data_IF_453196784790
#
_entry.id   IF_453196784790
#
_cell.length_a   1.000
_cell.length_b   1.000
_cell.length_c   1.000
_cell.angle_alpha   90.00
_cell.angle_beta   90.00
_cell.angle_gamma   90.00
#
_symmetry.space_group_name_H-M   'P 1'
#
loop_
_entity.id
_entity.type
_entity.pdbx_description
1 polymer ?
#
# COMPACT_ATOMS: atom_id res chain seq x y z
N UNK A 1 24.55 -14.55 -6.09
CA UNK A 1 24.10 -12.89 -7.15
C UNK A 1 23.79 -12.43 -6.12
N UNK A 2 23.88 -10.92 -6.18
CA UNK A 2 24.05 -10.37 -5.65
C UNK A 2 22.47 -9.19 -6.35
N UNK A 3 21.15 -9.24 -5.35
CA UNK A 3 20.35 -8.65 -5.47
C UNK A 3 20.30 -7.07 -6.24
N UNK A 4 19.83 -6.97 -7.21
CA UNK A 4 19.87 -6.16 -8.23
C UNK A 4 18.69 -5.22 -7.36
N UNK A 5 18.25 -5.10 -6.51
CA UNK A 5 17.64 -3.86 -5.90
C UNK A 5 18.05 -3.48 -4.67
N UNK A 6 18.62 -1.96 -4.30
CA UNK A 6 19.08 -1.57 -3.23
C UNK A 6 17.67 -2.11 -2.41
N UNK A 7 17.50 -2.20 -1.09
CA UNK A 7 16.75 -1.55 0.11
C UNK A 7 16.23 -0.31 -0.14
N UNK A 8 14.69 -0.54 -0.31
CA UNK A 8 14.33 0.84 -0.30
C UNK A 8 13.28 1.20 -1.74
N UNK A 9 13.74 0.21 -2.71
CA UNK A 9 13.54 0.53 -3.91
C UNK A 9 12.43 0.20 -4.60
N UNK A 10 11.70 1.49 -4.76
CA UNK A 10 10.83 2.20 -5.65
C UNK A 10 11.56 3.41 -6.29
N UNK A 11 11.24 3.37 -8.00
CA UNK A 11 12.00 3.76 -8.70
C UNK A 11 11.67 5.26 -8.90
N UNK A 12 10.29 5.30 -8.49
CA UNK A 12 10.14 7.15 -8.36
C UNK A 12 10.78 7.81 -6.62
N UNK A 13 10.76 8.68 -7.33
CA UNK A 13 11.29 9.76 -5.86
C UNK A 13 9.79 10.28 -5.34
N UNK A 14 10.13 10.30 -4.24
CA UNK A 14 8.66 10.95 -3.03
C UNK A 14 8.77 12.21 -3.36
N UNK A 15 7.29 12.63 -2.89
CA UNK A 15 7.07 14.41 -2.87
C UNK A 15 7.10 14.81 -1.60
N UNK A 16 7.67 15.98 -1.77
CA UNK A 16 8.12 16.27 -1.01
C UNK A 16 7.12 16.54 0.45
N UNK A 17 6.24 17.11 -0.52
CA UNK A 17 4.37 17.20 0.62
C UNK A 17 3.40 16.68 -0.12
N UNK A 18 2.35 16.32 0.92
CA UNK A 18 0.94 16.04 0.29
C UNK A 18 0.25 17.23 -0.31
N UNK A 19 0.01 17.38 -1.49
CA UNK A 19 -0.48 18.16 -1.89
C UNK A 19 -1.93 17.69 -2.34
N UNK A 20 -3.20 18.91 -2.78
CA UNK A 20 -4.18 18.51 -2.67
C UNK A 20 -4.41 17.88 -3.94
N UNK A 21 -5.41 17.10 -3.93
CA UNK A 21 -5.26 16.05 -5.17
C UNK A 21 -6.64 17.18 -6.51
N UNK A 22 -6.41 17.07 -7.71
CA UNK A 22 -7.14 18.20 -8.24
C UNK A 22 -8.64 17.73 -8.62
N UNK A 23 -8.28 16.38 -8.42
CA UNK A 23 -9.72 15.91 -8.60
C UNK A 23 -11.01 15.53 -7.00
N UNK A 24 -10.86 15.22 -6.29
CA UNK A 24 -11.08 15.29 -4.77
C UNK A 24 -11.06 16.23 -3.55
N UNK A 25 -10.22 17.08 -3.95
CA UNK A 25 -9.47 17.82 -3.06
C UNK A 25 -8.81 18.09 -2.19
N UNK A 26 -9.07 16.39 -1.26
CA UNK A 26 -7.86 16.20 -0.30
C UNK A 26 -6.96 15.58 -0.45
N UNK A 27 -5.59 15.91 0.21
CA UNK A 27 -4.27 15.43 0.12
C UNK A 27 -4.14 14.24 -0.38
N UNK A 28 -3.36 14.01 -1.85
CA UNK A 28 -2.86 13.00 -2.57
C UNK A 28 -3.03 12.00 -1.86
N UNK A 29 -3.54 11.15 -2.54
CA UNK A 29 -3.46 9.45 -1.71
C UNK A 29 -5.18 9.10 -1.08
N UNK A 30 -5.09 10.36 0.22
CA UNK A 30 -6.66 10.02 1.37
C UNK A 30 -7.44 9.46 0.22
N UNK A 31 -8.31 10.16 -0.92
CA UNK A 31 -8.97 9.23 -1.85
C UNK A 31 -9.02 7.71 -2.26
N UNK A 32 -7.87 7.06 -2.21
CA UNK A 32 -7.39 5.83 -2.71
C UNK A 32 -8.17 4.83 -2.14
N UNK A 33 -8.66 4.18 -3.12
CA UNK A 33 -8.91 3.96 -4.30
C UNK A 33 -9.65 4.80 -4.96
N UNK A 34 -10.72 5.07 -4.79
CA UNK A 34 -12.16 5.55 -4.97
C UNK A 34 -11.69 7.07 -5.84
N UNK A 35 -11.07 7.53 -5.09
CA UNK A 35 -10.64 8.70 -6.13
C UNK A 35 -9.52 8.71 -7.69
N UNK A 36 -9.67 8.37 -8.88
CA UNK A 36 -8.98 7.91 -9.94
C UNK A 36 -7.34 8.73 -10.32
N UNK A 37 -7.49 10.17 -10.03
CA UNK A 37 -6.50 10.74 -9.75
C UNK A 37 -5.55 9.94 -8.65
N UNK A 38 -6.26 10.31 -7.29
CA UNK A 38 -5.31 9.36 -6.12
C UNK A 38 -4.58 8.14 -6.40
N UNK A 39 -5.65 7.68 -7.05
CA UNK A 39 -5.59 6.17 -7.61
C UNK A 39 -3.93 5.83 -8.51
N UNK A 40 -4.51 6.86 -9.30
CA UNK A 40 -2.63 6.74 -10.59
C UNK A 40 -1.65 7.04 -9.99
N UNK A 41 -1.95 8.65 -9.01
CA UNK A 41 -1.28 8.76 -8.37
C UNK A 41 0.13 7.89 -7.11
N UNK A 42 -0.90 6.84 -6.53
CA UNK A 42 -0.56 6.07 -5.87
C UNK A 42 0.01 4.75 -6.27
N UNK A 43 -0.52 4.24 -7.24
CA UNK A 43 -0.36 3.02 -8.29
C UNK A 43 1.14 3.34 -9.10
N UNK A 44 1.21 4.54 -9.53
CA UNK A 44 2.91 5.05 -10.15
C UNK A 44 3.62 4.41 -9.29
N UNK A 45 4.09 4.55 -8.40
CA UNK A 45 4.63 4.05 -7.46
C UNK A 45 5.15 2.70 -7.68
N UNK A 46 4.35 1.90 -7.62
CA UNK A 46 4.49 0.03 -8.16
C UNK A 46 4.12 -0.25 -9.76
N UNK A 47 3.68 0.61 -10.90
CA UNK A 47 4.15 1.00 -11.82
C UNK A 47 5.55 0.97 -12.82
N UNK A 48 5.72 2.49 -11.61
CA UNK A 48 7.72 2.33 -12.68
C UNK A 48 7.87 0.78 -11.98
N UNK A 49 7.95 0.43 -11.09
CA UNK A 49 8.81 -0.76 -11.04
C UNK A 49 8.51 -2.15 -11.55
N UNK A 50 7.06 -1.97 -12.02
CA UNK A 50 6.76 -3.06 -12.86
C UNK A 50 7.41 -3.03 -14.42
N UNK A 51 7.41 -1.71 -14.75
CA UNK A 51 7.16 -1.11 -15.65
C UNK A 51 9.04 -1.19 -16.28
N UNK A 52 9.87 -1.17 -14.77
CA UNK A 52 11.11 -1.52 -15.13
C UNK A 52 11.55 -2.93 -15.72
N UNK A 53 10.90 -3.57 -14.30
CA UNK A 53 10.75 -5.09 -14.70
C UNK A 53 10.59 -5.73 -16.30
N UNK A 54 9.08 -4.96 -16.66
CA UNK A 54 8.78 -5.58 -18.13
C UNK A 54 9.80 -5.03 -19.33
N UNK A 55 10.69 -3.94 -18.59
CA UNK A 55 11.37 -3.75 -19.94
C UNK A 55 12.59 -4.19 -19.88
N UNK A 56 13.07 -4.66 -18.45
CA UNK A 56 14.19 -5.60 -18.29
C UNK A 56 14.29 -6.90 -18.86
N UNK A 57 12.83 -6.91 -18.91
CA UNK A 57 12.48 -9.22 -19.36
C UNK A 57 12.25 -9.09 -20.93
N UNK A 58 11.99 -7.72 -21.58
CA UNK A 58 12.38 -7.76 -23.00
C UNK A 58 10.39 -7.59 -23.19
N UNK A 59 9.78 -7.48 -22.24
CA UNK A 59 7.97 -8.17 -21.93
C UNK A 59 7.37 -7.05 -22.64
N UNK A 60 6.19 -6.74 -23.62
CA UNK A 60 5.26 -5.88 -23.88
C UNK A 60 3.95 -5.64 -22.47
N UNK A 61 3.70 -4.52 -22.11
CA UNK A 61 2.18 -4.49 -21.73
C UNK A 61 1.06 -4.88 -22.22
N UNK A 62 0.55 -5.50 -21.74
CA UNK A 62 -0.88 -5.57 -21.90
C UNK A 62 -1.02 -7.30 -22.75
N UNK A 63 0.01 -7.79 -23.09
CA UNK A 63 0.28 -9.08 -23.72
C UNK A 63 0.45 -10.27 -22.90
N UNK A 64 0.16 -11.81 -23.42
CA UNK A 64 -0.07 -12.52 -23.05
C UNK A 64 1.36 -12.99 -22.29
N UNK A 65 2.68 -12.54 -22.40
CA UNK A 65 3.91 -12.26 -22.00
C UNK A 65 4.07 -11.65 -20.49
N UNK A 66 3.20 -10.60 -20.55
CA UNK A 66 2.81 -9.80 -19.53
C UNK A 66 2.47 -10.80 -18.65
N UNK A 67 1.26 -11.56 -18.27
CA UNK A 67 0.97 -12.59 -17.43
C UNK A 67 1.39 -13.78 -17.40
N UNK A 68 2.21 -14.31 -18.32
CA UNK A 68 3.39 -15.15 -18.19
C UNK A 68 4.51 -15.01 -17.06
N UNK A 69 4.70 -13.20 -16.99
CA UNK A 69 5.86 -13.02 -16.18
C UNK A 69 4.65 -12.85 -14.88
N UNK A 70 4.06 -12.10 -14.57
CA UNK A 70 3.33 -11.94 -13.48
C UNK A 70 3.42 -13.14 -12.82
N UNK A 71 3.00 -14.38 -13.29
CA UNK A 71 3.25 -16.11 -12.87
C UNK A 71 4.22 -16.35 -12.58
N UNK A 72 5.30 -16.01 -13.14
CA UNK A 72 6.83 -16.42 -12.57
C UNK A 72 7.13 -15.59 -11.18
N UNK A 73 6.84 -14.31 -11.04
CA UNK A 73 7.00 -13.18 -10.41
C UNK A 73 6.50 -13.89 -9.29
N UNK A 74 5.03 -14.23 -9.10
CA UNK A 74 4.51 -15.03 -8.29
C UNK A 74 4.88 -16.38 -7.70
N UNK A 75 5.84 -17.28 -7.96
CA UNK A 75 6.16 -18.13 -8.05
C UNK A 75 7.77 -18.40 -7.48
N UNK A 76 8.41 -17.24 -8.00
CA UNK A 76 9.74 -16.31 -7.16
C UNK A 76 10.15 -16.62 -5.77
N UNK A 77 10.92 -17.04 -5.31
CA UNK A 77 11.64 -16.87 -4.39
C UNK A 77 11.12 -15.32 -3.32
N UNK A 78 10.99 -15.28 -2.06
CA UNK A 78 10.52 -13.67 -1.58
C UNK A 78 12.21 -12.88 -1.55
N UNK A 79 11.43 -12.00 -2.01
CA UNK A 79 12.54 -11.27 -2.30
C UNK A 79 13.62 -11.10 -3.73
N UNK A 80 13.17 -12.22 -4.43
CA UNK A 80 13.65 -12.27 -5.41
C UNK A 80 13.52 -11.16 -7.00
N UNK A 81 12.10 -10.53 -6.68
CA UNK A 81 11.48 -9.15 -7.05
C UNK A 81 11.19 -8.17 -6.04
N UNK A 82 10.94 -7.15 -6.20
CA UNK A 82 10.82 -5.72 -5.75
C UNK A 82 9.86 -6.11 -4.85
N UNK A 83 9.26 -6.15 -4.24
CA UNK A 83 7.74 -5.94 -2.99
C UNK A 83 6.37 -5.46 -4.13
N UNK A 84 6.77 -4.24 -4.45
CA UNK A 84 6.20 -3.63 -5.81
C UNK A 84 5.55 -4.55 -6.97
N UNK A 85 6.89 -5.15 -7.57
CA UNK A 85 6.30 -5.94 -8.23
C UNK A 85 5.42 -7.25 -8.19
N UNK A 86 5.67 -7.89 -7.00
CA UNK A 86 5.09 -8.95 -6.09
C UNK A 86 3.45 -8.50 -6.13
N UNK A 87 3.34 -7.24 -5.69
CA UNK A 87 1.84 -6.93 -5.57
C UNK A 87 1.14 -6.55 -6.46
N UNK A 88 1.95 -5.74 -7.53
CA UNK A 88 1.44 -5.73 -8.96
C UNK A 88 1.18 -6.86 -9.27
N UNK A 89 2.08 -7.82 -9.35
CA UNK A 89 1.73 -9.11 -9.49
C UNK A 89 0.50 -9.66 -9.26
N UNK A 90 0.23 -9.50 -8.50
CA UNK A 90 -1.09 -10.38 -7.68
C UNK A 90 -2.48 -8.98 -8.10
N UNK A 91 -1.95 -8.14 -8.33
CA UNK A 91 -3.26 -6.92 -9.09
C UNK A 91 -3.73 -7.38 -10.29
N UNK A 92 -2.41 -8.21 -11.22
CA UNK A 92 -2.68 -8.06 -12.72
C UNK A 92 -3.07 -10.08 -12.69
N UNK A 93 -3.08 -10.34 -11.54
CA UNK A 93 -3.72 -11.80 -11.80
C UNK A 93 -4.85 -12.17 -11.19
N UNK A 94 -6.29 -12.49 -12.28
CA UNK A 94 -7.50 -12.68 -11.38
C UNK A 94 -7.12 -13.73 -10.58
N UNK A 95 -7.90 -13.74 -9.67
CA UNK A 95 -8.26 -14.59 -9.00
C UNK A 95 -9.10 -16.20 -9.08
N UNK A 96 -8.92 -17.37 -9.45
CA UNK A 96 -9.35 -18.67 -10.12
C UNK A 96 -10.82 -18.84 -9.62
N UNK A 97 -11.29 -18.54 -8.14
CA UNK A 97 -12.51 -18.86 -7.41
C UNK A 97 -12.84 -17.21 -7.76
N UNK A 98 -13.03 -16.16 -7.34
CA UNK A 98 -13.47 -15.01 -7.06
C UNK A 98 -13.76 -13.78 -8.31
N UNK A 99 -12.50 -14.13 -9.20
CA UNK A 99 -12.04 -13.52 -10.10
C UNK A 99 -11.58 -12.12 -10.02
N UNK A 100 -11.91 -11.20 -8.87
CA UNK A 100 -10.94 -10.24 -8.44
C UNK A 100 -9.34 -10.41 -7.91
N UNK A 101 -8.84 -9.32 -8.25
CA UNK A 101 -7.84 -9.21 -7.79
C UNK A 101 -6.90 -10.42 -6.72
N UNK A 102 -5.84 -10.84 -6.91
CA UNK A 102 -5.55 -11.63 -6.18
C UNK A 102 -5.28 -11.26 -5.19
N UNK A 103 -5.66 -11.76 -3.72
CA UNK A 103 -6.02 -11.10 -2.52
C UNK A 103 -6.39 -10.31 -2.11
N UNK A 104 -7.57 -9.50 -2.84
CA UNK A 104 -8.10 -8.60 -2.64
C UNK A 104 -10.17 -8.91 -2.44
N UNK A 105 -10.12 -10.15 -2.25
CA UNK A 105 -11.44 -11.04 -3.02
C UNK A 105 -12.10 -11.05 -1.29
N UNK A 106 -13.30 -11.28 -1.37
CA UNK A 106 -14.04 -11.30 -0.23
C UNK A 106 -13.18 -12.02 0.88
N UNK A 107 -14.16 -12.11 2.23
CA UNK A 107 -13.22 -13.01 3.67
C UNK A 107 -13.56 -14.36 3.24
N UNK A 108 -13.99 -14.87 2.75
CA UNK A 108 -14.73 -16.19 2.36
C UNK A 108 -13.93 -16.97 0.97
N UNK A 109 -12.82 -15.92 0.52
CA UNK A 109 -12.28 -16.54 -0.57
C UNK A 109 -11.12 -16.98 -0.20
N UNK A 110 -10.80 -18.37 -0.08
CA UNK A 110 -9.69 -19.00 0.53
C UNK A 110 -8.36 -18.56 -0.66
N UNK A 111 -8.63 -18.57 -1.59
CA UNK A 111 -7.49 -18.32 -2.68
C UNK A 111 -7.12 -16.77 -2.62
N UNK A 112 -8.13 -15.93 -2.35
CA UNK A 112 -7.41 -14.63 -1.76
C UNK A 112 -6.95 -14.81 -0.61
N UNK A 113 -7.65 -15.29 0.89
CA UNK A 113 -6.61 -15.17 2.12
C UNK A 113 -5.45 -15.87 1.82
N UNK A 114 -4.99 -17.57 1.06
CA UNK A 114 -3.81 -17.59 1.03
C UNK A 114 -2.87 -17.10 0.54
N UNK A 115 -3.30 -16.38 -0.98
CA UNK A 115 -2.51 -15.44 -1.33
C UNK A 115 -2.13 -14.16 -0.83
N UNK A 116 -2.58 -13.44 -0.01
CA UNK A 116 -2.79 -12.53 1.17
C UNK A 116 -1.76 -12.27 2.06
N UNK A 117 -1.35 -13.81 2.90
CA UNK A 117 -0.80 -14.68 3.99
C UNK A 117 0.58 -14.18 3.26
N UNK A 118 0.67 -15.33 1.60
CA UNK A 118 2.06 -15.47 1.15
C UNK A 118 2.79 -13.69 1.34
N UNK A 119 2.18 -12.41 0.81
CA UNK A 119 2.24 -11.57 0.33
C UNK A 119 3.27 -11.05 1.81
N UNK A 120 2.74 -11.44 2.92
CA UNK A 120 3.74 -11.19 4.24
C UNK A 120 4.69 -11.95 4.43
N UNK A 121 4.97 -12.85 3.15
CA UNK A 121 6.15 -13.60 4.08
C UNK A 121 7.61 -12.49 3.44
N UNK A 122 6.86 -11.93 2.40
CA UNK A 122 8.26 -11.08 1.88
C UNK A 122 9.59 -10.55 3.16
N UNK A 123 8.93 -10.11 4.32
CA UNK A 123 9.61 -9.31 5.39
C UNK A 123 10.02 -9.75 6.16
N UNK A 124 10.01 -11.32 6.54
CA UNK A 124 10.27 -12.23 7.30
C UNK A 124 11.21 -13.17 5.99
N UNK A 125 10.99 -13.24 5.09
CA UNK A 125 12.14 -14.55 4.47
C UNK A 125 12.92 -13.87 3.27
N UNK A 126 12.38 -12.57 2.83
CA UNK A 126 13.58 -12.08 2.30
C UNK A 126 14.67 -11.62 2.87
N UNK A 127 16.22 -12.07 2.23
CA UNK A 127 16.99 -11.70 3.10
C UNK A 127 17.47 -10.33 3.40
N UNK A 128 17.97 -10.05 4.85
CA UNK A 128 17.92 -9.17 5.90
C UNK A 128 18.06 -8.05 5.04
N UNK A 129 17.40 -6.80 5.97
CA UNK A 129 17.39 -5.45 5.46
C UNK A 129 16.75 -4.53 4.72
N UNK A 130 15.51 -5.24 3.92
CA UNK A 130 15.25 -4.79 2.54
C UNK A 130 13.79 -3.67 2.57
N UNK A 131 13.08 -3.71 3.54
CA UNK A 131 12.48 -3.15 3.44
C UNK A 131 12.22 -2.51 5.20
N UNK A 132 12.12 -0.86 4.19
CA UNK A 132 12.14 0.00 5.18
C UNK A 132 10.68 -0.01 6.05
N UNK A 133 10.87 0.68 8.00
CA UNK A 133 9.45 1.07 8.52
C UNK A 133 8.24 1.76 7.32
N UNK A 134 8.63 2.72 6.69
CA UNK A 134 7.69 3.33 6.08
C UNK A 134 6.96 2.37 4.73
N UNK A 135 8.10 1.53 3.83
CA UNK A 135 7.55 0.78 2.97
C UNK A 135 6.89 0.08 3.51
N UNK A 136 6.77 -0.44 4.38
CA UNK A 136 5.79 -1.55 4.99
C UNK A 136 4.54 -1.08 5.57
N UNK A 137 4.51 0.31 6.30
CA UNK A 137 3.45 1.15 6.50
C UNK A 137 2.61 1.36 5.13
N UNK A 138 3.15 1.74 4.03
CA UNK A 138 3.03 2.36 2.43
C UNK A 138 2.24 0.93 2.11
N UNK A 139 3.21 -0.32 1.91
CA UNK A 139 2.32 -1.67 1.24
C UNK A 139 0.87 -1.80 2.31
N UNK A 140 1.18 -1.99 3.92
CA UNK A 140 0.63 -2.11 4.31
C UNK A 140 -0.73 -1.40 4.14
N UNK A 141 -1.33 -0.17 3.76
CA UNK A 141 -1.61 0.87 3.89
C UNK A 141 -2.83 0.47 2.44
N UNK A 142 -2.08 0.43 1.20
CA UNK A 142 -2.70 0.60 -0.01
C UNK A 142 -3.04 -1.13 -0.09
N UNK A 143 -2.53 -2.21 0.47
CA UNK A 143 -3.91 -3.77 1.27
C UNK A 143 -4.65 -3.69 1.64
N UNK A 144 -4.49 -3.10 2.61
CA UNK A 144 -5.87 -2.40 3.40
C UNK A 144 -7.26 -1.72 2.75
N UNK A 145 -6.70 -0.85 1.50
CA UNK A 145 -7.35 0.15 1.02
C UNK A 145 -7.96 -0.57 -0.59
N UNK A 146 -7.43 -1.55 -1.41
CA UNK A 146 -7.44 -2.18 -2.25
C UNK A 146 -8.48 -3.81 -1.73
N UNK A 147 -8.21 -3.98 -0.89
CA UNK A 147 -9.12 -5.37 0.14
C UNK A 147 -10.15 -4.30 1.15
N UNK A 148 -10.75 -3.36 1.01
CA UNK A 148 -11.81 -2.62 2.18
C UNK A 148 -12.54 -3.04 2.30
N UNK A 149 -13.45 -3.95 2.23
CA UNK A 149 -14.18 -5.03 2.33
C UNK A 149 -14.14 -6.09 3.27
N UNK A 150 -12.63 -6.20 3.28
CA UNK A 150 -12.28 -7.55 4.01
C UNK A 150 -11.90 -6.77 5.72
N UNK A 151 -11.82 -5.06 5.42
CA UNK A 151 -11.50 -4.42 6.35
C UNK A 151 -12.14 -4.17 7.60
N UNK A 152 -11.90 -3.56 9.08
CA UNK A 152 -12.63 -3.11 9.94
C UNK A 152 -12.76 -1.64 9.35
N UNK A 153 -14.09 -0.24 9.35
CA UNK A 153 -14.15 0.71 8.57
C UNK A 153 -13.09 1.67 9.50
N UNK A 154 -12.94 1.44 10.54
CA UNK A 154 -12.08 1.96 11.40
C UNK A 154 -9.98 2.13 11.21
N UNK A 155 -9.72 0.88 10.36
CA UNK A 155 -8.73 0.50 10.04
C UNK A 155 -8.54 0.97 8.34
N UNK A 156 -9.50 0.63 8.02
CA UNK A 156 -9.60 1.73 6.62
C UNK A 156 -9.37 3.09 6.41
N UNK A 157 -10.49 3.96 7.28
CA UNK A 157 -10.05 4.81 7.90
C UNK A 157 -8.73 5.83 7.99
N UNK A 158 -8.28 4.96 8.98
CA UNK A 158 -6.68 4.70 9.30
C UNK A 158 -5.73 5.04 8.23
N UNK A 159 -5.77 4.02 7.68
CA UNK A 159 -5.10 3.90 5.94
C UNK A 159 -5.14 4.95 5.45
N UNK A 160 -6.39 5.64 5.19
CA UNK A 160 -6.86 6.69 4.07
C UNK A 160 -6.38 7.96 4.26
N UNK A 161 -6.67 8.44 5.75
CA UNK A 161 -5.69 9.62 6.77
C UNK A 161 -4.28 9.90 6.56
N UNK A 162 -3.29 8.14 6.48
CA UNK A 162 -2.12 8.73 6.69
C UNK A 162 -1.13 8.29 5.43
N UNK A 163 -2.18 7.70 4.44
CA UNK A 163 -1.46 7.26 3.12
C UNK A 163 -0.54 8.62 2.48
N UNK A 164 -1.37 10.06 2.29
CA UNK A 164 -0.52 11.02 1.78
C UNK A 164 0.32 11.00 2.25
N UNK A 165 0.86 11.11 4.08
CA UNK A 165 1.98 11.34 4.17
C UNK A 165 2.81 10.00 4.24
N UNK A 166 2.16 8.49 4.44
CA UNK A 166 3.26 7.70 3.78
C UNK A 166 3.81 7.92 2.61
N UNK A 167 3.24 8.70 1.59
CA UNK A 167 4.01 9.14 0.59
C UNK A 167 5.51 9.66 0.35
N UNK A 168 4.90 10.86 1.34
CA UNK A 168 6.08 11.90 1.83
C UNK A 168 7.24 10.99 2.32
N UNK A 169 7.38 10.18 3.08
CA UNK A 169 7.98 9.37 4.10
C UNK A 169 7.69 9.39 5.14
N UNK A 170 6.79 10.15 5.69
CA UNK A 170 6.42 10.16 7.50
C UNK A 170 6.21 8.48 7.62
N UNK A 171 6.36 7.99 8.62
CA UNK A 171 5.90 7.12 9.60
C UNK A 171 5.40 6.62 10.53
N UNK A 172 4.03 6.28 11.44
CA UNK A 172 3.21 6.77 12.31
C UNK A 172 4.66 5.57 13.12
N UNK A 173 5.18 6.04 14.27
CA UNK A 173 5.21 5.70 15.34
C UNK A 173 3.96 4.57 16.18
N UNK A 174 3.98 3.62 16.91
CA UNK A 174 3.45 2.79 17.53
C UNK A 174 2.19 3.76 18.24
N UNK A 175 3.08 4.73 19.43
CA UNK A 175 1.92 5.70 19.99
C UNK A 175 1.29 6.66 19.18
N UNK A 176 2.07 7.40 17.93
CA UNK A 176 1.01 8.22 16.98
C UNK A 176 -0.21 7.10 16.34
N UNK A 177 0.03 6.30 15.78
CA UNK A 177 -0.68 5.37 15.25
C UNK A 177 -1.95 4.65 16.41
N UNK A 178 -1.73 4.35 17.64
CA UNK A 178 -2.76 4.46 18.32
C UNK A 178 -3.74 5.75 19.18
N UNK A 179 -2.79 6.70 18.85
CA UNK A 179 -3.67 7.96 19.08
C UNK A 179 -4.68 8.35 17.80
N UNK A 180 -3.95 8.22 16.91
CA UNK A 180 -5.13 8.70 15.86
C UNK A 180 -6.19 7.76 15.51
N UNK A 181 -5.83 6.14 16.04
CA UNK A 181 -7.03 5.33 16.13
C UNK A 181 -8.06 5.45 17.26
N UNK A 182 -7.47 6.20 18.29
CA UNK A 182 -8.67 6.96 19.13
C UNK A 182 -9.58 7.59 18.86
N UNK A 183 -8.61 8.55 18.13
CA UNK A 183 -9.75 9.62 17.85
C UNK A 183 -10.88 8.88 16.47
N UNK A 184 -10.33 8.23 15.42
CA UNK A 184 -11.25 7.55 15.08
C UNK A 184 -12.44 6.50 16.07
N UNK A 185 -11.95 6.24 16.69
CA UNK A 185 -13.07 5.69 17.59
C UNK A 185 -14.07 6.23 18.13
N UNK A 186 -13.50 7.76 18.58
CA UNK A 186 -14.56 8.59 18.97
C UNK A 186 -15.41 9.31 18.20
N UNK A 187 -15.24 9.29 16.54
CA UNK A 187 -15.77 9.43 15.91
C UNK A 187 -15.51 11.04 15.30
N UNK A 188 -14.08 11.46 15.41
CA UNK A 188 -13.22 12.39 15.19
C UNK A 188 -12.67 12.91 14.13
N UNK A 189 -12.93 11.86 13.50
CA UNK A 189 -12.44 11.94 11.46
C UNK A 189 -12.04 13.00 10.90
N UNK A 190 -13.31 14.36 11.40
CA UNK A 190 -13.06 15.37 10.45
C UNK A 190 -11.98 16.21 11.25
N UNK A 191 -11.89 16.51 12.52
CA UNK A 191 -10.42 16.83 12.97
C UNK A 191 -9.35 16.14 12.57
N UNK A 192 -9.28 14.40 12.19
CA UNK A 192 -8.03 13.88 12.29
C UNK A 192 -7.94 14.55 10.41
N UNK A 193 -8.92 14.81 9.42
CA UNK A 193 -9.28 15.29 8.30
C UNK A 193 -7.91 16.37 8.14
N UNK A 194 -8.17 17.61 8.93
CA UNK A 194 -7.82 18.74 8.89
C UNK A 194 -6.45 18.90 9.21
N UNK A 195 -5.51 17.95 9.72
CA UNK A 195 -4.24 17.67 10.09
C UNK A 195 -3.23 17.47 8.22
N UNK A 196 -1.75 18.00 8.64
CA UNK A 196 -1.46 18.60 7.77
C UNK A 196 -0.08 17.16 7.91
N UNK A 197 0.18 16.30 8.80
CA UNK A 197 0.92 15.56 9.13
C UNK A 197 0.83 14.41 10.21
N UNK A 198 1.21 13.52 9.96
CA UNK A 198 0.85 12.04 10.81
C UNK A 198 1.32 12.41 12.21
N UNK A 199 2.19 13.49 12.78
CA UNK A 199 2.91 13.96 13.82
C UNK A 199 1.89 15.01 14.38
N UNK A 200 0.92 15.66 13.38
CA UNK A 200 -0.26 16.64 13.85
C UNK A 200 -1.30 16.11 13.86
N UNK A 201 -1.78 14.75 13.45
CA UNK A 201 -2.87 14.44 14.13
C UNK A 201 -2.64 13.55 15.00
N UNK A 202 -1.36 13.50 15.38
CA UNK A 202 -1.15 12.61 17.06
C UNK A 202 -0.61 13.69 17.93
N UNK A 203 -0.79 14.75 17.72
CA UNK A 203 -0.58 15.80 18.82
C UNK A 203 -1.87 16.45 18.78
N UNK A 204 -3.20 16.17 18.21
CA UNK A 204 -4.71 16.49 18.27
C UNK A 204 -4.62 16.27 20.18
N UNK A 205 -5.74 17.21 20.61
CA UNK A 205 -5.90 17.23 22.17
C UNK A 205 -6.43 15.78 22.57
N UNK A 206 -5.76 16.03 23.83
CA UNK A 206 -6.70 14.64 24.30
C UNK A 206 -8.13 14.18 24.98
N UNK A 207 -8.48 13.27 24.49
CA UNK A 207 -9.77 12.37 24.67
C UNK A 207 -10.42 13.15 25.88
N UNK A 208 -11.59 13.19 26.83
CA UNK A 208 -12.00 14.04 27.93
C UNK A 208 -12.01 12.95 28.62
N UNK A 209 -12.16 11.43 28.18
CA UNK A 209 -12.26 10.06 29.16
C UNK A 209 -10.68 9.62 29.23
N UNK A 210 -9.99 10.11 28.98
CA UNK A 210 -8.57 9.47 29.18
C UNK A 210 -7.52 10.48 29.68
N UNK A 211 -7.45 11.36 30.84
CA UNK A 211 -7.05 12.20 31.84
C UNK A 211 -6.93 11.04 32.95
#
# INVERSE_FOLDING_TARGET
>A
MAQPFPPGARLLARPASATPCPTCGNPTGRGYPDCTACAAEVDAYWLADWGALLSGSGVAEGTQEEKDLAAQVLTAPPGHHPWTCDDWAMRRTPCPECRAELGSGALDCLSCASADQSRWAWPHLAPTDRMHPNEKALRQAVTRLRSAERGRPGVVSFCKLVLPFLLTGETPTRVQARRIRMHLMAGREDELSEATSIAHMASLPTLPWRS
#
